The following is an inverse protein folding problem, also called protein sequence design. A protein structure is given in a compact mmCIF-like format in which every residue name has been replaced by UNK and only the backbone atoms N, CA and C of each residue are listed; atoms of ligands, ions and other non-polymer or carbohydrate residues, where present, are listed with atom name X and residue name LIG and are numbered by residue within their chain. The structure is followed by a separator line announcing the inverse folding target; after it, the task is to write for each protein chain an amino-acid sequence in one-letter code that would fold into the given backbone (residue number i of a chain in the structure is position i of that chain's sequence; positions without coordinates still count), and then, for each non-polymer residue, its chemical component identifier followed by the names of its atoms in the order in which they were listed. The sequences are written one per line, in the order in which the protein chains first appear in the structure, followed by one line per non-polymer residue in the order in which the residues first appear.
data_IF_563394342062
#
_entry.id   IF_563394342062
#
_cell.length_a   1.000
_cell.length_b   1.000
_cell.length_c   1.000
_cell.angle_alpha   90.00
_cell.angle_beta   90.00
_cell.angle_gamma   90.00
#
_symmetry.space_group_name_H-M   'P 1'
#
loop_
_entity.id
_entity.type
_entity.pdbx_description
1 polymer ?
#
# COMPACT_ATOMS: atom_id res chain seq x y z
N UNK A 1 -25.41 9.79 0.43
CA UNK A 1 -24.33 9.77 0.27
C UNK A 1 -23.58 9.50 0.99
N UNK A 2 -22.29 9.47 1.74
CA UNK A 2 -21.63 9.77 2.42
C UNK A 2 -20.71 10.88 2.00
N UNK A 3 -20.44 12.38 2.22
CA UNK A 3 -20.06 13.41 1.58
C UNK A 3 -18.51 13.15 1.58
N UNK A 4 -17.48 13.00 0.59
CA UNK A 4 -16.14 12.57 0.40
C UNK A 4 -15.55 14.00 1.35
N UNK A 5 -14.53 13.55 2.29
CA UNK A 5 -14.02 14.07 3.32
C UNK A 5 -12.93 14.78 2.47
N UNK A 6 -13.20 16.49 2.35
CA UNK A 6 -12.65 17.32 1.22
C UNK A 6 -13.33 17.88 0.55
N UNK A 7 -14.43 17.29 0.08
CA UNK A 7 -15.18 17.58 -0.81
C UNK A 7 -15.40 19.32 -1.05
N UNK A 8 -15.63 19.87 0.00
CA UNK A 8 -15.63 21.34 0.20
C UNK A 8 -14.57 21.78 -0.33
N UNK A 9 -13.19 21.61 -0.04
CA UNK A 9 -12.09 22.06 -0.94
C UNK A 9 -11.61 21.44 -2.28
N UNK A 10 -12.17 20.78 -2.93
CA UNK A 10 -12.11 20.41 -4.24
C UNK A 10 -12.95 21.41 -4.91
N UNK A 11 -14.22 21.24 -4.45
CA UNK A 11 -15.60 22.40 -4.96
C UNK A 11 -14.65 23.61 -5.22
N UNK A 12 -14.22 24.19 -4.52
CA UNK A 12 -13.46 25.91 -4.41
C UNK A 12 -12.51 25.64 -5.21
N UNK A 13 -11.68 24.69 -5.33
CA UNK A 13 -10.71 24.93 -6.52
C UNK A 13 -10.87 24.39 -8.02
N UNK A 14 -11.79 23.53 -8.13
CA UNK A 14 -12.77 23.08 -9.51
C UNK A 14 -13.98 22.37 -9.35
N UNK A 15 -15.26 22.73 -9.39
CA UNK A 15 -15.99 22.37 -8.78
C UNK A 15 -16.45 21.37 -9.82
N UNK A 16 -16.19 21.57 -11.26
CA UNK A 16 -16.08 20.06 -12.70
C UNK A 16 -15.04 19.55 -12.09
N UNK A 17 -13.90 19.42 -11.96
CA UNK A 17 -12.89 18.23 -11.17
C UNK A 17 -13.54 17.64 -9.98
N UNK A 18 -13.99 18.45 -9.09
CA UNK A 18 -14.59 17.73 -7.86
C UNK A 18 -15.64 16.80 -8.33
N UNK A 19 -16.51 17.29 -9.06
CA UNK A 19 -17.55 16.14 -9.51
C UNK A 19 -16.99 15.12 -10.37
N UNK A 20 -16.00 14.89 -11.09
CA UNK A 20 -15.69 14.12 -11.60
C UNK A 20 -14.80 13.08 -10.56
N UNK A 21 -14.07 13.72 -9.40
CA UNK A 21 -13.58 12.85 -8.35
C UNK A 21 -14.55 12.54 -7.54
N UNK A 22 -15.24 12.85 -7.32
CA UNK A 22 -16.84 12.28 -6.66
C UNK A 22 -17.07 10.96 -6.99
N UNK A 23 -16.98 10.93 -8.54
CA UNK A 23 -17.50 9.97 -9.41
C UNK A 23 -16.56 8.34 -9.41
N UNK A 24 -15.28 8.74 -9.30
CA UNK A 24 -14.14 8.06 -9.16
C UNK A 24 -13.95 7.67 -8.21
N UNK A 25 -14.60 8.40 -6.76
CA UNK A 25 -14.18 7.45 -5.69
C UNK A 25 -15.35 6.32 -5.38
N UNK A 26 -16.13 6.01 -5.51
CA UNK A 26 -16.79 5.18 -5.67
C UNK A 26 -16.13 4.15 -6.36
N UNK A 27 -15.63 3.61 -7.14
CA UNK A 27 -15.00 2.91 -7.92
C UNK A 27 -14.17 1.80 -7.07
N UNK A 28 -13.28 2.45 -6.15
CA UNK A 28 -12.55 1.54 -4.96
C UNK A 28 -13.15 1.05 -4.06
N UNK A 29 -14.45 1.73 -3.40
CA UNK A 29 -14.78 1.31 -2.16
C UNK A 29 -16.14 0.61 -2.33
N UNK A 30 -16.46 0.27 -4.13
CA UNK A 30 -17.24 -0.43 -4.38
C UNK A 30 -16.88 -1.72 -4.98
N UNK A 31 -15.69 -2.32 -4.65
CA UNK A 31 -15.47 -3.02 -4.83
C UNK A 31 -15.47 -4.13 -4.03
N UNK A 32 -15.50 -5.59 -4.41
CA UNK A 32 -16.47 -6.66 -3.52
C UNK A 32 -15.10 -7.77 -3.12
N UNK A 33 -14.18 -7.81 -2.97
CA UNK A 33 -13.17 -8.80 -3.41
C UNK A 33 -11.59 -8.30 -2.28
N UNK A 34 -12.04 -6.90 -1.95
CA UNK A 34 -11.06 -6.26 -1.02
C UNK A 34 -12.29 -6.06 0.37
N UNK A 35 -11.43 -6.09 1.20
CA UNK A 35 -12.07 -5.97 3.11
C UNK A 35 -11.99 -4.16 2.77
N UNK A 36 -13.03 -3.30 3.67
CA UNK A 36 -13.26 -2.04 3.79
C UNK A 36 -11.37 -1.02 4.41
N UNK A 37 -10.56 -2.40 4.99
CA UNK A 37 -9.15 -1.82 5.66
C UNK A 37 -7.88 -2.27 4.51
N UNK A 38 -8.23 -2.82 3.82
CA UNK A 38 -7.34 -3.38 2.21
C UNK A 38 -7.83 -2.25 1.66
N UNK A 39 -9.14 -1.41 1.32
CA UNK A 39 -8.96 -0.68 0.62
C UNK A 39 -8.68 0.95 1.01
N UNK A 40 -8.46 1.12 2.37
CA UNK A 40 -8.11 2.27 2.56
C UNK A 40 -6.41 1.87 2.64
N UNK A 41 -5.83 0.71 3.01
CA UNK A 41 -4.64 0.60 2.24
C UNK A 41 -4.08 0.63 1.13
N UNK A 42 -4.87 0.78 1.02
CA UNK A 42 -4.38 1.02 -1.39
C UNK A 42 -4.30 2.41 -1.68
N UNK A 43 -5.36 3.17 -0.90
CA UNK A 43 -5.25 4.38 -0.91
C UNK A 43 -3.94 4.91 -0.04
N UNK A 44 -3.85 4.54 1.22
CA UNK A 44 -1.94 5.44 1.81
C UNK A 44 -1.44 4.77 0.91
N UNK A 45 -1.52 3.75 0.60
CA UNK A 45 -0.23 3.09 -0.15
C UNK A 45 0.09 4.09 -1.92
N UNK A 46 -1.29 4.18 -2.23
CA UNK A 46 -0.75 5.04 -3.65
C UNK A 46 -0.27 6.61 -3.23
N UNK A 47 -0.98 7.10 -1.80
CA UNK A 47 -0.16 8.42 -1.74
C UNK A 47 0.97 8.29 -1.27
N UNK A 48 1.73 7.20 -1.12
CA UNK A 48 2.90 7.28 -0.51
C UNK A 48 4.02 7.27 -1.90
N UNK A 49 2.98 6.51 -2.75
CA UNK A 49 3.76 6.45 -4.43
C UNK A 49 4.10 7.95 -4.73
N UNK A 50 3.12 8.46 -4.59
CA UNK A 50 2.99 9.76 -5.30
C UNK A 50 4.09 11.27 -3.65
N UNK A 51 4.71 12.06 -4.88
CA UNK A 51 5.33 12.79 -3.51
C UNK A 51 4.72 13.87 -2.86
N UNK A 52 3.31 13.64 -3.43
CA UNK A 52 2.03 14.86 -2.96
C UNK A 52 1.35 14.16 -1.74
N UNK A 53 1.79 14.60 0.11
CA UNK A 53 1.30 13.94 1.00
C UNK A 53 0.16 14.98 1.22
N UNK A 54 -0.45 15.48 0.82
CA UNK A 54 -1.18 16.89 1.20
C UNK A 54 -2.76 16.63 1.16
N UNK A 55 -3.35 17.04 0.80
CA UNK A 55 -5.23 17.17 0.37
C UNK A 55 -5.29 15.55 0.55
N UNK A 56 -5.08 14.65 -0.34
CA UNK A 56 -5.25 13.40 -0.72
C UNK A 56 -5.24 12.07 0.72
N UNK A 57 -3.60 13.17 0.81
CA UNK A 57 -3.48 11.83 1.94
C UNK A 57 -4.54 12.43 3.68
N UNK A 58 -4.53 13.34 3.90
CA UNK A 58 -5.66 13.82 4.61
C UNK A 58 -6.84 13.29 4.92
N UNK A 59 -7.44 13.17 3.34
CA UNK A 59 -8.08 12.57 2.89
C UNK A 59 -8.34 10.96 3.06
N UNK A 60 -7.54 10.28 2.82
CA UNK A 60 -7.65 9.12 3.02
C UNK A 60 -7.29 8.70 3.99
N UNK A 61 -6.33 9.10 5.25
CA UNK A 61 -5.98 9.11 6.61
C UNK A 61 -7.59 8.92 7.15
N UNK A 62 -8.80 10.03 7.15
CA UNK A 62 -9.76 10.48 7.47
C UNK A 62 -11.14 9.26 7.24
N UNK A 63 -10.97 8.90 5.98
CA UNK A 63 -12.08 7.63 5.75
C UNK A 63 -11.37 6.18 6.06
N UNK A 64 -9.66 5.94 6.21
CA UNK A 64 -9.41 4.70 6.98
C UNK A 64 -9.63 4.59 8.38
N UNK A 65 -9.61 6.00 9.24
CA UNK A 65 -9.98 6.06 10.54
C UNK A 65 -11.85 5.98 10.85
N UNK A 66 -12.49 6.29 9.82
CA UNK A 66 -13.98 6.46 9.80
C UNK A 66 -14.51 4.53 9.13
N UNK A 67 -13.59 4.26 8.66
CA UNK A 67 -13.53 2.58 8.75
C UNK A 67 -13.37 1.52 9.53
N UNK A 68 -12.89 2.18 10.85
CA UNK A 68 -12.30 1.52 11.76
C UNK A 68 -10.99 1.27 11.93
N UNK A 69 -9.98 1.68 10.57
CA UNK A 69 -8.89 1.15 10.73
C UNK A 69 -8.14 1.66 12.06
N UNK A 70 -7.45 1.02 12.25
CA UNK A 70 -6.88 1.23 13.59
C UNK A 70 -5.65 2.46 13.66
N UNK A 71 -5.21 3.62 14.32
CA UNK A 71 -3.93 4.30 13.59
C UNK A 71 -2.78 3.70 13.85
N UNK A 72 -2.64 2.69 14.80
CA UNK A 72 -1.68 1.44 14.81
C UNK A 72 -1.23 0.87 13.43
N UNK A 73 -2.10 0.41 13.06
CA UNK A 73 -2.55 -0.40 11.49
C UNK A 73 -1.76 0.58 10.11
N UNK A 74 -1.96 1.60 10.58
CA UNK A 74 -1.55 2.84 9.48
C UNK A 74 -0.33 2.95 9.94
N UNK A 75 0.27 3.22 10.71
CA UNK A 75 1.82 3.35 11.15
C UNK A 75 2.50 2.04 10.84
N UNK A 76 1.96 0.73 11.06
CA UNK A 76 2.40 -0.61 11.02
C UNK A 76 2.27 -0.51 8.85
N UNK A 77 1.92 -0.15 8.19
CA UNK A 77 1.98 -0.03 7.41
C UNK A 77 2.86 0.28 6.66
N UNK A 78 2.90 1.90 7.27
CA UNK A 78 3.99 2.74 6.63
C UNK A 78 5.65 2.67 6.73
N UNK A 79 5.72 0.83 8.05
CA UNK A 79 6.70 1.05 8.99
C UNK A 79 7.20 -0.45 7.56
N UNK A 80 6.30 -0.81 7.37
CA UNK A 80 6.23 -2.09 6.29
C UNK A 80 6.63 -1.20 5.21
N UNK A 81 6.10 -0.40 4.01
CA UNK A 81 6.25 0.14 2.98
C UNK A 81 7.96 0.68 2.74
N UNK A 82 8.91 0.79 3.87
CA UNK A 82 9.80 1.56 3.91
C UNK A 82 10.95 0.68 2.67
N UNK A 83 11.02 -0.26 3.04
CA UNK A 83 12.06 -0.53 1.89
C UNK A 83 11.70 -0.64 0.68
N UNK A 84 10.23 -0.45 0.44
CA UNK A 84 9.76 -0.20 -1.44
C UNK A 84 9.59 1.48 -1.50
N UNK A 85 8.83 2.07 -0.58
CA UNK A 85 8.88 3.51 -1.11
C UNK A 85 9.96 4.12 -0.69
N UNK A 86 10.88 4.06 -0.23
CA UNK A 86 12.04 4.84 0.21
C UNK A 86 11.74 5.31 1.75
N UNK A 87 13.14 5.11 2.34
CA UNK A 87 12.94 5.79 4.19
C UNK A 87 12.84 7.49 3.88
N UNK A 88 13.15 8.56 3.21
CA UNK A 88 12.94 9.75 3.12
C UNK A 88 11.98 10.18 2.66
N UNK A 89 10.80 9.18 2.07
CA UNK A 89 9.38 9.78 1.80
C UNK A 89 8.66 9.38 3.65
N UNK A 90 8.92 8.18 3.75
CA UNK A 90 8.09 7.97 5.02
C UNK A 90 8.76 8.62 6.25
N UNK A 91 9.86 9.82 6.12
CA UNK A 91 9.94 10.47 7.14
C UNK A 91 8.82 11.42 6.95
N UNK A 92 9.04 12.12 5.96
CA UNK A 92 7.44 13.12 5.62
C UNK A 92 6.35 12.50 5.82
N UNK A 93 6.04 11.12 5.80
CA UNK A 93 4.72 10.87 6.01
C UNK A 93 4.41 10.82 7.47
N UNK A 94 5.58 10.27 8.11
CA UNK A 94 5.43 10.30 9.44
C UNK A 94 5.05 11.46 10.22
N UNK A 95 5.53 12.61 9.71
CA UNK A 95 5.34 13.79 9.84
C UNK A 95 4.36 14.37 9.62
N UNK A 96 3.73 13.75 8.54
CA UNK A 96 2.21 14.69 7.74
C UNK A 96 0.69 14.15 9.13
N UNK A 97 1.29 12.12 9.11
CA UNK A 97 0.93 11.90 10.28
C UNK A 97 0.36 12.47 11.28
N UNK A 98 1.21 13.02 12.22
CA UNK A 98 1.38 13.54 13.47
C UNK A 98 0.70 14.90 13.23
N UNK A 99 0.97 15.57 12.27
CA UNK A 99 -0.12 17.03 12.13
C UNK A 99 -1.39 16.81 11.67
N UNK A 100 -1.72 15.46 11.36
CA UNK A 100 -3.17 15.58 11.40
C UNK A 100 -3.63 14.48 12.64
N UNK A 101 -2.65 14.75 13.66
CA UNK A 101 -3.16 14.18 14.88
C UNK A 101 -3.64 13.17 15.40
N UNK A 102 -3.09 11.89 14.71
CA UNK A 102 -2.63 10.23 14.46
C UNK A 102 -2.02 10.58 16.31
N UNK A 103 -2.39 9.39 17.33
CA UNK A 103 -1.85 9.17 18.63
C UNK A 103 -0.16 8.80 18.17
N UNK A 104 0.82 9.28 19.43
CA UNK A 104 1.80 8.66 19.05
C UNK A 104 2.15 6.93 18.85
N UNK A 105 3.22 6.76 18.57
CA UNK A 105 3.28 5.07 18.21
C UNK A 105 3.83 4.83 20.01
N UNK A 106 3.25 3.86 19.80
CA UNK A 106 3.09 3.01 21.13
C UNK A 106 4.66 2.13 20.97
N UNK A 107 5.30 2.45 22.27
CA UNK A 107 6.15 1.81 22.05
C UNK A 107 6.44 0.53 22.17
N UNK A 108 6.94 -0.09 20.91
CA UNK A 108 7.17 -1.86 20.35
C UNK A 108 8.11 -2.36 21.16
N UNK A 109 7.89 -3.27 21.63
CA UNK A 109 8.69 -4.40 21.68
C UNK A 109 9.69 -4.71 20.82
N UNK A 110 10.97 -4.93 21.12
CA UNK A 110 11.54 -5.49 19.77
C UNK A 110 10.98 -6.70 18.98
N UNK A 111 10.86 -6.73 18.00
CA UNK A 111 10.05 -7.72 16.78
C UNK A 111 11.56 -8.99 17.34
N UNK A 112 11.00 -10.01 17.32
CA UNK A 112 11.56 -11.47 17.21
C UNK A 112 12.03 -11.47 15.39
N UNK A 113 13.24 -11.52 14.93
CA UNK A 113 13.34 -11.59 13.80
C UNK A 113 13.24 -12.98 13.42
N UNK A 114 12.53 -13.70 12.47
CA UNK A 114 12.16 -15.02 12.64
C UNK A 114 12.72 -15.02 10.68
N UNK A 115 13.68 -15.90 10.28
CA UNK A 115 14.25 -16.12 9.26
C UNK A 115 13.46 -16.46 7.88
N UNK A 116 13.57 -15.62 7.12
CA UNK A 116 12.50 -15.51 6.10
C UNK A 116 12.26 -16.92 5.07
N UNK A 117 10.94 -17.14 4.66
CA UNK A 117 10.26 -18.58 4.04
C UNK A 117 10.12 -18.48 2.74
N UNK A 118 9.59 -19.48 1.90
CA UNK A 118 9.00 -19.50 0.71
C UNK A 118 9.36 -18.82 -0.26
N UNK A 119 8.28 -17.81 -0.99
CA UNK A 119 8.57 -17.08 -1.74
C UNK A 119 9.85 -15.96 -1.43
N UNK A 120 9.65 -15.15 -0.12
CA UNK A 120 10.86 -14.15 -0.47
C UNK A 120 12.18 -14.62 0.15
N UNK A 121 12.28 -15.74 0.62
CA UNK A 121 13.32 -16.35 0.80
C UNK A 121 14.13 -16.70 -0.51
N UNK A 122 13.57 -17.08 -1.21
CA UNK A 122 13.74 -17.24 -2.51
C UNK A 122 14.46 -16.56 -3.37
N UNK A 123 13.59 -14.89 -3.48
CA UNK A 123 14.51 -14.14 -4.17
C UNK A 123 15.26 -13.49 -3.67
N UNK A 124 15.43 -13.49 -2.18
CA UNK A 124 16.97 -12.92 -1.17
C UNK A 124 17.90 -13.82 -2.15
N UNK A 125 17.57 -15.28 -2.30
CA UNK A 125 18.88 -16.15 -2.53
C UNK A 125 19.13 -16.06 -3.91
N UNK A 126 18.29 -15.49 -4.52
CA UNK A 126 18.28 -15.74 -6.17
C UNK A 126 19.24 -13.82 -6.25
N UNK A 127 18.72 -13.20 -5.63
CA UNK A 127 19.43 -11.44 -5.53
C UNK A 127 20.74 -11.80 -4.97
N UNK A 128 21.21 -12.86 -4.25
CA UNK A 128 22.44 -12.81 -3.67
C UNK A 128 23.97 -13.47 -4.88
N UNK A 129 23.34 -14.36 -5.99
CA UNK A 129 24.33 -14.63 -7.38
C UNK A 129 24.01 -13.30 -8.10
N UNK A 130 23.19 -11.96 -7.85
CA UNK A 130 23.72 -10.92 -8.56
C UNK A 130 24.55 -10.08 -7.41
N UNK A 131 24.55 -9.84 -6.46
CA UNK A 131 25.16 -9.39 -5.32
C UNK A 131 25.06 -9.51 -3.83
N UNK A 132 25.60 -10.15 -3.46
CA UNK A 132 25.65 -10.66 -2.12
C UNK A 132 25.24 -9.18 -1.08
N UNK A 133 25.91 -8.61 -1.13
CA UNK A 133 25.82 -6.98 -0.31
C UNK A 133 24.23 -6.77 0.06
N UNK A 134 23.86 -6.91 -1.53
CA UNK A 134 22.10 -6.02 -1.53
C UNK A 134 21.43 -7.57 -1.18
N UNK A 135 22.11 -8.91 -1.55
CA UNK A 135 20.57 -9.71 -1.12
C UNK A 135 20.92 -9.82 0.83
N UNK A 136 21.97 -9.19 1.52
CA UNK A 136 22.12 -9.43 3.21
C UNK A 136 21.30 -8.38 3.39
N UNK A 137 21.71 -7.10 3.00
CA UNK A 137 20.47 -5.75 3.22
C UNK A 137 19.31 -6.11 3.41
N UNK A 138 18.57 -6.71 2.16
CA UNK A 138 17.33 -7.11 1.71
C UNK A 138 16.50 -8.16 3.01
N UNK A 139 17.58 -8.92 2.95
CA UNK A 139 17.07 -10.15 4.16
C UNK A 139 16.85 -9.72 5.51
N UNK A 140 17.65 -8.92 5.84
CA UNK A 140 17.29 -7.76 7.25
C UNK A 140 16.20 -7.02 6.71
N UNK A 141 16.58 -5.98 6.07
CA UNK A 141 15.36 -5.50 5.66
C UNK A 141 13.74 -6.58 5.71
N UNK A 142 13.73 -6.95 4.87
CA UNK A 142 12.37 -7.88 4.95
C UNK A 142 12.03 -9.16 5.98
N UNK A 143 12.89 -9.20 7.09
CA UNK A 143 12.93 -9.95 7.88
C UNK A 143 12.55 -9.51 8.67
N UNK A 144 12.65 -8.04 8.90
CA UNK A 144 12.21 -7.51 9.99
C UNK A 144 11.28 -6.80 9.46
N UNK A 145 10.47 -7.11 8.51
CA UNK A 145 8.76 -6.13 8.46
C UNK A 145 7.41 -7.37 8.58
N UNK A 146 8.38 -8.15 7.71
CA UNK A 146 7.47 -9.31 7.75
C UNK A 146 7.18 -10.28 8.81
N UNK A 147 7.88 -10.17 9.34
CA UNK A 147 7.51 -10.63 10.90
C UNK A 147 6.63 -9.68 11.80
N UNK A 148 6.92 -8.69 11.96
CA UNK A 148 6.28 -7.96 12.90
C UNK A 148 4.36 -7.67 12.76
N UNK A 149 3.79 -7.74 14.14
CA UNK A 149 2.08 -7.96 14.23
C UNK A 149 2.01 -6.25 13.48
N UNK A 150 0.27 -6.68 13.52
CA UNK A 150 -0.13 -5.81 12.83
C UNK A 150 -1.47 -5.66 11.52
N UNK A 151 -0.18 -6.30 10.70
CA UNK A 151 -0.80 -7.05 9.66
C UNK A 151 -0.55 -7.52 8.85
N UNK A 152 -1.70 -8.62 8.56
CA UNK A 152 -1.83 -10.19 7.75
C UNK A 152 -0.20 -9.75 6.55
N UNK A 153 0.02 -11.00 6.34
CA UNK A 153 0.44 -11.46 5.15
C UNK A 153 -0.22 -11.06 3.82
N UNK A 154 -1.41 -11.08 3.88
CA UNK A 154 -2.64 -10.89 2.91
C UNK A 154 -2.18 -9.22 2.09
N UNK A 155 -2.25 -8.25 3.79
CA UNK A 155 -2.78 -7.11 4.00
C UNK A 155 -1.52 -6.15 3.34
N UNK A 156 -0.18 -6.98 3.79
CA UNK A 156 1.38 -6.88 3.10
C UNK A 156 1.35 -7.06 1.94
N UNK A 157 1.25 -7.91 1.44
CA UNK A 157 1.73 -8.30 0.05
C UNK A 157 0.53 -7.23 -1.09
N UNK A 158 -0.38 -7.13 -0.91
CA UNK A 158 -1.70 -6.36 -1.36
C UNK A 158 -1.05 -4.60 -1.70
N UNK A 159 -0.44 -4.56 -0.30
CA UNK A 159 0.24 -3.48 -0.22
C UNK A 159 1.59 -3.12 -0.85
N UNK A 160 2.21 -4.26 -1.39
CA UNK A 160 3.74 -4.41 -1.98
C UNK A 160 2.79 -4.19 -3.28
N UNK A 161 2.19 -5.13 -4.15
CA UNK A 161 1.89 -4.93 -5.07
C UNK A 161 0.53 -3.41 -5.46
N UNK A 162 0.41 -3.02 -4.69
CA UNK A 162 -0.02 -1.25 -4.99
C UNK A 162 1.31 -0.36 -5.64
N UNK A 163 2.44 -0.43 -4.54
CA UNK A 163 3.98 0.02 -4.84
C UNK A 163 4.34 -0.63 -6.03
N UNK A 164 4.04 -1.99 -6.67
CA UNK A 164 4.79 -2.68 -7.78
C UNK A 164 3.62 -1.61 -9.07
N UNK A 165 2.05 -1.72 -8.90
CA UNK A 165 1.91 -0.79 -9.88
C UNK A 165 2.08 0.19 -10.17
N UNK A 166 1.77 1.30 -8.92
CA UNK A 166 2.64 2.51 -8.98
C UNK A 166 3.63 2.76 -9.81
N UNK A 167 4.84 1.98 -9.07
CA UNK A 167 6.05 1.92 -10.01
C UNK A 167 6.72 1.29 -10.86
N UNK A 168 5.84 0.62 -11.35
CA UNK A 168 5.73 -0.31 -12.63
C UNK A 168 7.14 -1.29 -12.68
N UNK A 169 6.85 -2.10 -11.58
CA UNK A 169 8.14 -2.83 -11.41
C UNK A 169 7.12 -4.12 -11.68
N UNK A 170 7.15 -4.46 -12.62
CA UNK A 170 6.00 -5.75 -13.42
C UNK A 170 6.59 -6.50 -13.59
N UNK A 171 8.02 -7.02 -13.18
CA UNK A 171 8.85 -8.17 -13.42
C UNK A 171 8.70 -8.76 -12.02
N UNK A 172 9.61 -9.09 -11.39
CA UNK A 172 9.76 -10.68 -10.72
C UNK A 172 9.20 -10.02 -9.15
N UNK A 173 9.39 -8.42 -8.60
CA UNK A 173 8.48 -7.55 -7.74
C UNK A 173 7.26 -8.35 -7.80
N UNK A 174 6.45 -7.81 -9.02
CA UNK A 174 5.09 -7.84 -9.22
C UNK A 174 4.44 -9.29 -8.76
N UNK A 175 5.33 -10.71 -9.18
CA UNK A 175 4.97 -11.82 -9.51
C UNK A 175 5.22 -12.06 -8.39
N UNK A 176 6.12 -11.88 -7.53
CA UNK A 176 6.74 -12.46 -5.88
C UNK A 176 5.11 -11.87 -5.29
N UNK A 177 4.58 -10.25 -5.08
CA UNK A 177 4.01 -10.01 -4.46
C UNK A 177 2.77 -10.57 -4.65
N UNK A 178 2.70 -11.06 -5.68
CA UNK A 178 0.91 -11.87 -6.31
C UNK A 178 1.02 -13.17 -5.61
N UNK A 179 2.43 -13.94 -5.93
CA UNK A 179 2.58 -15.07 -5.16
C UNK A 179 1.94 -15.26 -3.57
N UNK A 180 2.52 -13.84 -2.80
CA UNK A 180 2.24 -13.91 -1.53
C UNK A 180 0.69 -13.62 -1.17
N UNK A 181 0.69 -12.67 -1.84
CA UNK A 181 -1.31 -12.41 -1.79
C UNK A 181 -2.05 -13.61 -2.21
N UNK A 182 -1.67 -14.25 -2.98
CA UNK A 182 -2.29 -15.84 -3.43
C UNK A 182 -2.26 -16.99 -2.36
N UNK A 183 -0.84 -16.74 -1.59
CA UNK A 183 -0.59 -17.92 -1.00
C UNK A 183 -1.67 -17.87 0.40
N UNK A 184 -2.08 -16.42 0.72
CA UNK A 184 -2.64 -15.67 1.72
C UNK A 184 -3.99 -15.34 1.79
N UNK A 185 -4.60 -16.16 0.36
CA UNK A 185 -5.90 -16.20 0.23
C UNK A 185 -6.66 -15.32 -0.85
N UNK A 186 -5.87 -14.53 -0.86
CA UNK A 186 -6.25 -13.91 -2.18
C UNK A 186 -6.21 -14.18 -3.77
N UNK A 187 -7.50 -13.87 -4.23
CA UNK A 187 -8.07 -14.66 -5.28
C UNK A 187 -7.83 -13.55 -6.83
N UNK A 188 -7.96 -14.40 -7.52
CA UNK A 188 -7.73 -13.73 -9.00
C UNK A 188 -8.89 -12.02 -9.13
N UNK A 189 -10.02 -12.69 -8.54
CA UNK A 189 -10.87 -11.55 -8.48
C UNK A 189 -10.41 -10.26 -7.58
N UNK A 190 -9.68 -11.09 -6.35
CA UNK A 190 -8.94 -9.64 -5.32
C UNK A 190 -7.57 -9.22 -6.44
N UNK A 191 -7.10 -9.62 -7.13
CA UNK A 191 -6.33 -8.88 -8.37
C UNK A 191 -6.63 -8.34 -8.93
N UNK A 192 -7.96 -8.24 -9.54
CA UNK A 192 -8.58 -7.72 -10.23
C UNK A 192 -8.96 -6.23 -9.81
N UNK A 193 -9.66 -6.84 -8.50
CA UNK A 193 -10.34 -5.45 -7.82
C UNK A 193 -8.98 -4.27 -7.42
N UNK A 194 -7.77 -4.69 -6.86
CA UNK A 194 -6.82 -4.45 -6.34
C UNK A 194 -6.46 -3.33 -7.40
N UNK A 195 -6.01 -3.88 -9.01
CA UNK A 195 -5.45 -2.86 -10.53
C UNK A 195 -6.64 -2.00 -10.66
N UNK A 196 -8.09 -2.39 -10.52
CA UNK A 196 -9.33 -1.53 -10.79
C UNK A 196 -8.88 -0.01 -9.23
N UNK A 197 -8.94 -0.56 -8.43
CA UNK A 197 -8.67 0.41 -7.51
C UNK A 197 -7.40 1.51 -7.69
N UNK A 198 -6.35 0.64 -7.76
CA UNK A 198 -5.13 1.67 -8.32
C UNK A 198 -5.21 2.35 -9.64
N UNK A 199 -6.32 1.77 -10.41
CA UNK A 199 -6.54 2.86 -11.46
C UNK A 199 -6.87 3.90 -11.54
N UNK A 200 -7.62 4.44 -9.89
CA UNK A 200 -8.02 6.02 -9.70
C UNK A 200 -6.28 6.47 -9.95
N UNK A 201 -5.31 6.29 -9.45
CA UNK A 201 -3.97 6.64 -9.37
C UNK A 201 -3.14 6.56 -10.01
N UNK A 202 -4.09 6.01 -11.66
CA UNK A 202 -3.31 6.24 -12.84
C UNK A 202 -3.46 4.93 -13.27
N UNK A 203 -4.42 5.28 -14.11
CA UNK A 203 -5.21 4.28 -15.54
C UNK A 203 -4.01 3.34 -16.45
N UNK A 204 -2.80 3.72 -16.57
CA UNK A 204 -2.27 3.54 -17.58
C UNK A 204 -1.60 2.33 -17.05
N UNK A 205 -0.95 2.42 -15.63
CA UNK A 205 -0.27 2.08 -15.07
C UNK A 205 -0.66 0.41 -15.04
N UNK A 206 -2.11 0.98 -14.44
CA UNK A 206 -2.94 -0.13 -13.81
C UNK A 206 -3.10 -1.33 -15.09
N UNK A 207 -3.27 -0.53 -16.28
CA UNK A 207 -3.64 -1.78 -17.57
C UNK A 207 -2.02 -2.38 -17.66
N UNK A 208 -1.57 -1.78 -17.47
CA UNK A 208 0.00 -2.30 -17.71
C UNK A 208 0.13 -3.75 -16.87
N UNK A 209 -0.02 -3.56 -15.53
CA UNK A 209 -0.18 -4.49 -14.32
C UNK A 209 -1.48 -5.43 -14.37
N UNK A 210 -2.47 -5.43 -14.63
CA UNK A 210 -3.45 -6.51 -15.49
C UNK A 210 -2.87 -7.13 -16.62
N UNK A 211 -1.67 -6.94 -17.58
CA UNK A 211 -1.64 -7.62 -18.46
C UNK A 211 -0.55 -8.16 -17.73
N UNK A 212 0.58 -7.81 -17.12
CA UNK A 212 1.61 -8.36 -16.33
C UNK A 212 1.24 -9.72 -15.65
N UNK A 213 0.29 -9.60 -14.76
CA UNK A 213 -0.30 -10.71 -13.90
C UNK A 213 -1.32 -11.75 -14.86
N UNK A 214 -1.56 -11.15 -16.18
CA UNK A 214 -2.50 -11.92 -16.95
C UNK A 214 -4.35 -12.39 -16.67
N UNK A 215 -4.57 -10.76 -15.95
CA UNK A 215 -5.86 -10.83 -15.20
C UNK A 215 -6.93 -10.30 -16.45
#
# INVERSE_FOLDING_TARGET
MPQLAGAEALVRLDPVFAQLAAGVGHNLWGLAHLTMREKAFVCLTADLCHPHLDVPLAMHVQMALSNQVEPEAIRELYRHLAPYVGYPILVTAFQRLAELGLPEARDDKPVELTPLRGELARAVHDLAAVDQGLAEFSEEQLAQRWARPGLSVRERAIACLVVDVCYQTLGESLRLHAALARSAGATDDTLRDLVRGVAEFGMARSWAAARALGL
#
